data_IF_914947730095
#
_entry.id   IF_914947730095
#
_cell.length_a   1.000
_cell.length_b   1.000
_cell.length_c   1.000
_cell.angle_alpha   90.00
_cell.angle_beta   90.00
_cell.angle_gamma   90.00
#
_symmetry.space_group_name_H-M   'P 1'
#
loop_
_entity.id
_entity.type
_entity.pdbx_description
1 polymer ?
#
# COMPACT_ATOMS: atom_id res chain seq x y z
N UNK A 1 9.30 6.00 -21.12
CA UNK A 1 8.04 6.37 -20.13
C UNK A 1 7.26 4.98 -19.93
N UNK A 2 7.28 4.53 -19.08
CA UNK A 2 5.86 3.29 -18.55
C UNK A 2 4.92 3.98 -18.21
N UNK A 3 4.04 3.36 -18.52
CA UNK A 3 2.26 4.08 -17.90
C UNK A 3 2.40 3.65 -17.03
N UNK A 4 1.74 4.56 -16.03
CA UNK A 4 1.57 4.23 -14.31
C UNK A 4 0.61 2.70 -14.55
N UNK A 5 0.53 2.44 -13.32
CA UNK A 5 -0.62 1.47 -12.94
C UNK A 5 -1.90 1.93 -12.52
N UNK A 6 -1.87 3.42 -11.81
CA UNK A 6 -2.74 4.32 -11.52
C UNK A 6 -1.98 5.47 -11.12
N UNK A 7 -2.92 6.59 -11.28
CA UNK A 7 -2.00 8.04 -10.57
C UNK A 7 -3.58 8.92 -10.05
N UNK A 8 -3.06 8.86 -8.44
CA UNK A 8 -4.32 9.41 -7.41
C UNK A 8 -3.73 8.30 -6.47
N UNK A 9 -4.67 8.36 -5.99
CA UNK A 9 -4.58 7.62 -4.42
C UNK A 9 -5.31 5.90 -4.39
N UNK A 10 -4.39 5.08 -4.09
CA UNK A 10 -4.66 3.51 -4.22
C UNK A 10 -4.79 3.54 -2.01
N UNK A 11 -5.85 2.78 -1.91
CA UNK A 11 -5.77 2.00 -0.31
C UNK A 11 -4.93 0.77 -0.83
N UNK A 12 -3.99 0.82 0.61
CA UNK A 12 -3.31 -0.41 1.35
C UNK A 12 -4.51 -1.04 2.29
N UNK A 13 -5.60 -1.48 1.31
CA UNK A 13 -7.03 -1.70 2.54
C UNK A 13 -6.80 -3.49 3.32
N UNK A 14 -7.41 -3.01 4.76
CA UNK A 14 -7.40 -3.92 5.32
C UNK A 14 -8.11 -5.22 5.14
N UNK A 15 -7.68 -6.25 5.51
CA UNK A 15 -8.86 -7.59 5.76
C UNK A 15 -9.59 -7.47 6.68
N UNK A 16 -10.74 -7.57 6.41
CA UNK A 16 -11.42 -7.73 7.81
C UNK A 16 -11.65 -9.00 8.76
N UNK A 17 -12.01 -9.41 9.59
CA UNK A 17 -11.83 -10.92 10.02
C UNK A 17 -13.13 -10.87 11.27
N UNK A 18 -13.50 -12.16 10.93
CA UNK A 18 -14.78 -12.45 11.93
C UNK A 18 -14.21 -12.71 13.26
N UNK A 19 -15.38 -13.01 14.22
CA UNK A 19 -14.68 -13.47 15.30
C UNK A 19 -14.03 -14.63 15.68
N UNK A 20 -14.18 -15.66 14.90
CA UNK A 20 -13.29 -17.00 14.98
C UNK A 20 -12.00 -16.62 14.21
N UNK A 21 -11.82 -15.19 13.90
CA UNK A 21 -10.44 -15.18 12.87
C UNK A 21 -10.63 -15.61 11.34
N UNK A 22 -11.70 -16.04 10.94
CA UNK A 22 -11.58 -16.35 9.62
C UNK A 22 -12.16 -15.14 8.47
N UNK A 23 -11.75 -14.90 7.41
CA UNK A 23 -11.40 -14.06 6.74
C UNK A 23 -13.55 -13.43 6.34
N UNK A 24 -13.56 -12.10 6.93
CA UNK A 24 -15.08 -11.73 6.32
C UNK A 24 -15.26 -11.22 5.28
N UNK A 25 -14.96 -11.99 3.81
CA UNK A 25 -15.27 -11.66 2.87
C UNK A 25 -16.35 -10.56 2.54
N UNK A 26 -17.88 -10.77 2.96
CA UNK A 26 -18.68 -9.98 2.92
C UNK A 26 -18.05 -8.34 2.78
N UNK A 27 -17.70 -8.19 4.10
CA UNK A 27 -16.99 -7.11 4.69
C UNK A 27 -16.47 -6.30 3.72
N UNK A 28 -15.29 -7.25 3.29
CA UNK A 28 -14.23 -6.91 2.48
C UNK A 28 -14.92 -6.25 1.17
N UNK A 29 -15.69 -6.94 0.88
CA UNK A 29 -16.43 -6.41 -0.01
C UNK A 29 -17.22 -4.99 -0.20
N UNK A 30 -17.62 -4.94 0.81
CA UNK A 30 -18.40 -3.60 1.07
C UNK A 30 -17.37 -2.51 1.27
N UNK A 31 -16.44 -2.84 2.34
CA UNK A 31 -15.14 -1.87 2.27
C UNK A 31 -14.61 -1.43 0.65
N UNK A 32 -14.18 -2.07 -0.07
CA UNK A 32 -14.20 -2.06 -1.48
C UNK A 32 -15.10 -1.19 -2.48
N UNK A 33 -16.11 -1.69 -2.33
CA UNK A 33 -16.97 -1.00 -3.18
C UNK A 33 -17.17 0.43 -2.39
N UNK A 34 -17.09 0.79 -1.30
CA UNK A 34 -17.25 2.49 -0.46
C UNK A 34 -15.76 2.77 -1.41
N UNK A 35 -14.60 1.97 -0.94
CA UNK A 35 -13.57 2.73 -1.55
C UNK A 35 -13.56 3.48 -2.74
N UNK A 36 -13.84 2.25 -4.07
CA UNK A 36 -14.59 2.90 -5.23
C UNK A 36 -15.56 3.68 -5.48
N UNK A 37 -16.59 3.82 -4.51
CA UNK A 37 -17.53 5.04 -4.91
C UNK A 37 -17.09 6.45 -4.11
N UNK A 38 -16.22 6.62 -3.55
CA UNK A 38 -15.32 7.62 -2.99
C UNK A 38 -14.09 7.80 -3.70
N UNK A 39 -13.59 7.66 -4.67
CA UNK A 39 -12.93 7.49 -5.84
C UNK A 39 -11.31 7.94 -5.65
N UNK A 40 -11.35 6.14 -4.81
CA UNK A 40 -10.02 5.34 -4.40
C UNK A 40 -9.70 4.93 -6.38
N UNK A 41 -8.63 5.20 -6.22
CA UNK A 41 -7.96 5.11 -8.07
C UNK A 41 -7.32 3.60 -8.27
N UNK A 42 -7.41 3.45 -7.26
CA UNK A 42 -6.66 1.58 -7.24
C UNK A 42 -6.52 0.77 -5.58
N UNK A 43 -7.01 -0.66 -5.64
CA UNK A 43 -6.59 -1.12 -4.43
C UNK A 43 -5.81 -1.66 -4.55
N UNK A 44 -5.22 -1.61 -3.03
CA UNK A 44 -4.01 -3.15 -3.06
C UNK A 44 -4.32 -3.83 -1.62
N UNK A 45 -4.65 -5.12 -2.25
CA UNK A 45 -4.87 -6.56 -1.25
C UNK A 45 -3.76 -7.11 -1.42
N UNK A 46 -3.75 -7.62 -0.05
CA UNK A 46 -2.95 -8.40 0.88
C UNK A 46 -1.38 -7.83 0.91
N UNK A 47 -1.80 -5.99 1.00
CA UNK A 47 -0.47 -5.62 1.13
C UNK A 47 -0.31 -6.35 3.32
N UNK A 48 1.04 -5.43 3.74
CA UNK A 48 1.08 -5.08 4.82
C UNK A 48 -0.09 -4.90 6.26
N UNK A 49 -0.98 -3.89 5.50
CA UNK A 49 -1.74 -3.26 6.14
C UNK A 49 -3.29 -4.63 5.98
N UNK A 50 -3.10 -5.70 4.92
CA UNK A 50 -4.15 -6.24 4.83
C UNK A 50 -3.66 -7.17 5.72
N UNK A 51 -2.69 -7.49 6.45
CA UNK A 51 -2.44 -8.57 7.65
C UNK A 51 -1.71 -10.07 6.89
N UNK A 52 -1.08 -9.92 5.39
CA UNK A 52 -1.15 -10.80 4.64
C UNK A 52 0.00 -11.96 5.40
N UNK A 53 1.10 -11.76 6.14
CA UNK A 53 2.01 -12.73 6.78
C UNK A 53 0.73 -13.71 7.89
N UNK A 54 0.05 -13.55 8.03
CA UNK A 54 -0.99 -14.30 8.49
C UNK A 54 -2.57 -14.73 8.28
N UNK A 55 -2.56 -14.62 7.44
CA UNK A 55 -2.92 -15.57 6.06
C UNK A 55 -2.26 -16.39 5.84
N UNK A 56 -3.36 -17.84 5.69
CA UNK A 56 -2.84 -19.17 4.41
C UNK A 56 -2.65 -18.74 3.19
N UNK A 57 -1.99 -19.74 2.75
CA UNK A 57 -1.89 -19.67 0.83
C UNK A 57 -3.32 -19.57 0.34
N UNK A 58 -4.28 -20.55 0.64
CA UNK A 58 -5.61 -20.11 0.40
C UNK A 58 -6.40 -19.35 0.76
N UNK A 59 -6.44 -18.89 2.01
CA UNK A 59 -6.71 -17.29 2.25
C UNK A 59 -6.35 -15.98 1.44
N UNK A 60 -5.04 -15.92 1.03
CA UNK A 60 -4.05 -14.88 0.50
C UNK A 60 -5.00 -14.83 -1.53
N UNK A 61 -5.03 -16.04 -1.52
CA UNK A 61 -5.00 -16.54 -3.13
C UNK A 61 -6.60 -16.38 -3.06
N UNK A 62 -7.65 -16.55 -2.03
CA UNK A 62 -8.92 -16.40 -1.91
C UNK A 62 -9.30 -14.49 -2.47
N UNK A 63 -8.66 -14.11 -1.17
CA UNK A 63 -8.53 -12.76 -0.74
C UNK A 63 -8.44 -11.77 -2.30
N UNK A 64 -6.94 -12.08 -3.00
CA UNK A 64 -7.15 -11.36 -4.43
C UNK A 64 -8.24 -11.72 -5.38
N UNK A 65 -8.08 -13.14 -5.57
CA UNK A 65 -9.53 -13.55 -6.62
C UNK A 65 -11.06 -12.44 -6.31
N UNK A 66 -11.13 -12.81 -4.92
CA UNK A 66 -12.64 -12.04 -3.65
C UNK A 66 -12.29 -10.51 -4.32
N UNK A 67 -11.58 -9.76 -4.52
CA UNK A 67 -10.92 -8.04 -4.74
C UNK A 67 -11.00 -7.71 -6.22
N UNK A 68 -10.60 -8.77 -7.02
CA UNK A 68 -11.00 -8.48 -8.03
C UNK A 68 -11.92 -8.66 -8.78
N UNK A 69 -12.73 -10.17 -8.37
CA UNK A 69 -14.10 -10.20 -8.59
C UNK A 69 -15.03 -9.22 -8.64
N UNK A 70 -14.56 -8.51 -6.95
CA UNK A 70 -15.65 -7.13 -6.40
C UNK A 70 -15.06 -5.67 -7.30
N UNK A 71 -13.98 -5.60 -7.50
CA UNK A 71 -13.84 -4.70 -8.13
C UNK A 71 -13.92 -4.46 -9.76
N UNK A 72 -14.39 -5.64 -10.35
CA UNK A 72 -14.71 -6.06 -11.69
C UNK A 72 -14.27 -5.06 -12.71
N UNK A 73 -13.34 -4.61 -12.76
CA UNK A 73 -12.44 -3.57 -13.13
C UNK A 73 -12.92 -2.19 -13.66
N UNK A 74 -13.60 -2.22 -12.04
CA UNK A 74 -13.86 -0.34 -11.89
C UNK A 74 -12.37 0.45 -11.44
N UNK A 75 -11.12 -0.29 -10.93
CA UNK A 75 -10.52 0.09 -10.69
C UNK A 75 -9.46 -0.98 -10.75
N UNK A 76 -8.11 -0.51 -10.71
CA UNK A 76 -6.82 -1.98 -10.58
C UNK A 76 -6.92 -2.50 -9.22
N UNK A 77 -7.01 -3.81 -9.31
CA UNK A 77 -6.39 -4.46 -8.56
C UNK A 77 -4.55 -5.16 -8.13
N UNK A 78 -4.09 -4.43 -7.50
CA UNK A 78 -2.66 -4.79 -7.17
C UNK A 78 -2.43 -5.69 -5.95
N UNK A 79 -2.31 -6.54 -6.29
CA UNK A 79 -2.09 -7.95 -4.94
C UNK A 79 -0.57 -7.72 -5.01
N UNK A 80 -0.49 -8.05 -2.89
CA UNK A 80 0.73 -7.83 -2.18
C UNK A 80 1.53 -9.10 -2.32
N UNK A 81 2.33 -9.53 -3.32
CA UNK A 81 3.22 -11.26 -3.30
C UNK A 81 4.29 -11.30 -3.12
N UNK A 82 4.37 -9.84 -2.41
CA UNK A 82 6.03 -9.88 -2.17
C UNK A 82 6.32 -10.67 -0.75
N UNK A 83 7.52 -11.70 -0.91
CA UNK A 83 8.06 -12.58 0.05
C UNK A 83 9.71 -12.09 0.32
N UNK A 84 10.15 -12.69 1.22
CA UNK A 84 11.92 -13.06 1.67
C UNK A 84 12.12 -14.04 1.22
N UNK A 85 11.46 -15.23 0.83
CA UNK A 85 11.62 -16.49 -0.25
C UNK A 85 11.28 -16.11 -2.06
N UNK A 86 12.24 -15.86 -2.33
CA UNK A 86 12.30 -16.13 -4.06
C UNK A 86 11.15 -16.86 -4.59
N UNK A 87 10.87 -18.51 -4.36
CA UNK A 87 10.19 -19.28 -4.72
C UNK A 87 8.55 -18.66 -4.43
N UNK A 88 8.96 -18.94 -3.10
CA UNK A 88 7.02 -18.22 -2.49
C UNK A 88 6.73 -16.71 -3.74
N UNK A 89 7.93 -16.04 -3.45
CA UNK A 89 7.08 -14.92 -4.54
C UNK A 89 6.36 -14.86 -5.19
N UNK A 90 7.37 -15.95 -6.10
CA UNK A 90 7.28 -16.12 -7.79
C UNK A 90 5.69 -17.03 -7.64
N UNK A 91 5.99 -17.72 -6.75
CA UNK A 91 4.17 -18.66 -6.89
C UNK A 91 2.79 -17.92 -6.35
N UNK A 92 3.02 -17.29 -5.61
CA UNK A 92 2.23 -16.39 -4.93
C UNK A 92 2.54 -14.83 -6.28
N UNK A 93 2.91 -14.76 -6.70
CA UNK A 93 2.88 -13.51 -7.83
C UNK A 93 2.07 -14.55 -9.45
N UNK A 94 2.33 -15.78 -9.68
CA UNK A 94 1.46 -16.34 -10.37
C UNK A 94 0.14 -16.20 -10.43
N UNK A 95 -0.04 -17.02 -9.04
CA UNK A 95 -1.77 -17.17 -8.72
C UNK A 95 -2.38 -15.92 -9.07
N UNK A 96 -1.47 -14.95 -8.11
CA UNK A 96 -1.78 -13.42 -8.54
C UNK A 96 -2.53 -13.33 -9.87
N UNK A 97 -1.65 -13.78 -11.08
CA UNK A 97 -1.74 -13.26 -11.80
C UNK A 97 -2.49 -14.58 -12.84
N UNK A 98 -3.00 -15.49 -12.67
CA UNK A 98 -3.97 -16.47 -13.00
C UNK A 98 -5.31 -15.98 -12.18
N UNK A 99 -5.19 -15.36 -10.75
CA UNK A 99 -6.45 -14.97 -10.10
C UNK A 99 -7.38 -13.79 -10.99
N UNK A 100 -6.42 -12.89 -11.97
CA UNK A 100 -6.70 -11.71 -12.58
C UNK A 100 -6.27 -10.42 -11.92
N UNK A 101 -5.33 -10.49 -10.77
CA UNK A 101 -4.95 -9.09 -10.78
C UNK A 101 -4.10 -8.22 -11.81
N UNK A 102 -4.46 -7.20 -11.30
CA UNK A 102 -3.73 -5.92 -12.97
C UNK A 102 -2.28 -5.13 -12.54
N UNK A 103 -1.63 -5.93 -11.43
CA UNK A 103 -0.80 -5.50 -10.68
C UNK A 103 0.23 -6.29 -9.57
N UNK A 104 1.64 -6.36 -9.11
CA UNK A 104 1.79 -7.20 -7.90
C UNK A 104 2.52 -5.75 -7.07
N UNK A 105 2.34 -6.01 -5.94
CA UNK A 105 2.98 -5.08 -4.72
C UNK A 105 4.20 -5.72 -4.16
N UNK A 106 5.43 -5.78 -4.54
CA UNK A 106 6.89 -6.70 -4.06
C UNK A 106 7.24 -6.40 -2.99
N UNK A 107 7.36 -6.48 -1.71
CA UNK A 107 8.02 -6.25 -0.37
C UNK A 107 9.79 -6.80 -0.38
N UNK A 108 10.41 -5.89 0.01
CA UNK A 108 11.78 -6.33 0.18
C UNK A 108 11.75 -7.49 0.83
N UNK A 109 12.83 -7.88 0.57
CA UNK A 109 13.15 -9.46 1.88
C UNK A 109 13.40 -8.72 2.73
N UNK A 110 12.38 -9.42 4.21
CA UNK A 110 12.26 -9.16 4.97
C UNK A 110 13.05 -10.16 6.06
N UNK A 111 13.80 -9.74 6.96
CA UNK A 111 14.28 -11.08 8.08
C UNK A 111 15.64 -11.33 7.57
N UNK A 112 15.90 -12.28 6.93
CA UNK A 112 16.64 -12.54 6.18
C UNK A 112 17.37 -11.94 5.67
N UNK A 113 16.83 -10.60 4.55
CA UNK A 113 17.71 -9.61 4.59
C UNK A 113 18.19 -10.04 2.97
N UNK A 114 18.95 -8.79 2.44
CA UNK A 114 20.14 -9.22 1.43
C UNK A 114 20.96 -8.65 1.48
N UNK A 115 22.07 -8.34 0.26
CA UNK A 115 22.68 -7.91 -0.30
C UNK A 115 21.81 -6.69 -1.65
N UNK A 116 22.20 -5.60 -2.00
CA UNK A 116 21.85 -4.97 -3.26
C UNK A 116 22.07 -6.20 -4.75
N UNK A 117 22.87 -6.90 -4.85
CA UNK A 117 23.23 -7.43 -5.53
C UNK A 117 22.04 -8.67 -5.73
N UNK A 118 22.05 -8.81 -4.22
CA UNK A 118 20.66 -9.84 -4.07
C UNK A 118 19.61 -9.40 -4.49
N UNK A 119 19.31 -8.25 -3.71
CA UNK A 119 18.28 -7.81 -3.88
C UNK A 119 17.50 -7.52 -5.68
N UNK A 120 18.54 -7.18 -6.13
CA UNK A 120 18.65 -6.92 -8.14
C UNK A 120 18.09 -8.78 -8.41
N UNK A 121 19.13 -9.73 -8.09
CA UNK A 121 18.33 -11.34 -8.27
C UNK A 121 17.35 -11.39 -8.37
N UNK A 122 16.80 -11.29 -7.13
CA UNK A 122 15.40 -11.34 -6.48
C UNK A 122 14.20 -11.28 -6.83
N UNK A 123 14.19 -9.41 -7.26
CA UNK A 123 13.20 -8.83 -8.39
C UNK A 123 13.14 -8.90 -9.70
N UNK A 124 14.82 -9.10 -10.39
CA UNK A 124 14.55 -9.73 -11.76
C UNK A 124 14.06 -11.54 -11.97
N UNK A 125 14.49 -12.06 -10.55
CA UNK A 125 13.81 -13.55 -10.49
C UNK A 125 11.97 -13.66 -10.60
N UNK A 126 11.15 -12.95 -10.23
CA UNK A 126 9.97 -12.45 -10.12
C UNK A 126 9.42 -11.97 -11.06
N UNK A 127 10.15 -11.15 -11.62
CA UNK A 127 9.87 -9.83 -12.89
C UNK A 127 9.39 -11.12 -14.16
N UNK A 128 10.92 -11.63 -14.21
CA UNK A 128 10.68 -12.91 -15.55
C UNK A 128 9.88 -14.13 -15.26
N UNK A 129 8.76 -14.26 -14.31
CA UNK A 129 8.23 -15.45 -14.10
C UNK A 129 7.12 -15.05 -14.22
N UNK A 130 6.44 -13.58 -14.61
CA UNK A 130 5.24 -13.34 -14.31
C UNK A 130 4.95 -11.68 -15.53
N UNK A 131 4.00 -11.48 -16.01
CA UNK A 131 3.97 -10.53 -17.35
C UNK A 131 3.01 -9.27 -16.64
N UNK A 132 3.05 -9.03 -15.50
CA UNK A 132 2.12 -8.23 -14.93
C UNK A 132 2.83 -6.97 -14.05
N UNK A 133 2.61 -5.69 -14.41
CA UNK A 133 3.53 -4.49 -13.87
C UNK A 133 3.89 -4.51 -12.00
N UNK A 134 5.22 -4.59 -11.99
CA UNK A 134 5.51 -5.25 -10.39
C UNK A 134 6.23 -3.65 -9.56
N UNK A 135 5.33 -3.38 -8.74
CA UNK A 135 5.43 -2.20 -7.64
C UNK A 135 6.42 -2.86 -6.69
N UNK A 136 7.56 -2.22 -6.37
CA UNK A 136 8.55 -2.76 -6.01
C UNK A 136 8.64 -1.94 -4.31
N UNK A 137 8.37 -2.38 -3.14
CA UNK A 137 8.09 -2.18 -2.00
C UNK A 137 9.02 -1.56 -0.92
N UNK A 138 9.68 -0.52 -0.86
CA UNK A 138 10.86 -0.17 -0.22
C UNK A 138 10.27 0.38 0.98
N UNK A 139 10.43 -0.58 2.37
CA UNK A 139 10.00 -0.22 3.92
C UNK A 139 11.17 -0.36 4.49
N UNK A 140 12.01 0.28 5.01
CA UNK A 140 13.47 -0.46 5.61
C UNK A 140 13.53 -0.16 6.62
N UNK A 141 12.75 0.77 7.46
CA UNK A 141 11.80 0.02 9.35
C UNK A 141 11.11 -0.71 9.76
N UNK A 142 10.40 -1.46 8.54
CA UNK A 142 9.61 -3.08 8.82
C UNK A 142 11.19 -3.68 8.51
N UNK A 143 11.87 -3.99 6.99
CA UNK A 143 12.19 -5.28 7.00
C UNK A 143 13.76 -5.11 6.91
N UNK A 144 14.02 -4.02 7.55
CA UNK A 144 15.70 -4.09 7.97
C UNK A 144 16.51 -3.88 6.36
N UNK A 145 15.79 -3.76 5.35
CA UNK A 145 16.87 -4.26 4.49
C UNK A 145 15.89 -3.06 3.16
N UNK A 146 17.16 -1.58 3.17
CA UNK A 146 17.04 -0.63 2.21
C UNK A 146 17.19 -0.81 0.50
N UNK A 147 16.17 -0.79 -0.39
CA UNK A 147 16.55 -0.68 -1.60
C UNK A 147 16.82 0.57 -2.36
N UNK A 148 18.00 0.64 -2.72
CA UNK A 148 18.94 1.95 -3.41
C UNK A 148 18.42 2.64 -4.67
N UNK A 149 18.62 3.90 -5.01
CA UNK A 149 18.23 4.42 -6.35
C UNK A 149 18.87 3.59 -6.80
N UNK A 150 20.61 3.36 -7.33
CA UNK A 150 21.37 2.59 -8.02
C UNK A 150 21.15 1.23 -8.45
N UNK A 151 20.38 0.40 -7.63
CA UNK A 151 19.27 -0.67 -7.78
C UNK A 151 18.21 -0.47 -8.35
N UNK A 152 17.83 0.49 -8.02
CA UNK A 152 16.23 0.83 -8.65
C UNK A 152 16.48 1.16 -9.95
N UNK A 153 17.87 2.13 -10.01
CA UNK A 153 17.94 2.15 -11.71
C UNK A 153 18.37 1.04 -12.47
N UNK A 154 18.95 0.23 -12.05
CA UNK A 154 19.13 -1.26 -13.01
C UNK A 154 17.34 -2.19 -12.71
N UNK A 155 16.88 -1.99 -11.74
CA UNK A 155 15.85 -3.10 -12.24
C UNK A 155 14.60 -1.87 -12.88
N UNK A 156 14.50 -0.99 -12.79
CA UNK A 156 13.92 0.28 -13.98
C UNK A 156 14.00 -0.54 -15.26
N UNK A 157 15.13 -1.02 -16.07
CA UNK A 157 15.29 -1.30 -17.11
C UNK A 157 14.60 -2.86 -17.30
N UNK A 158 14.07 -3.26 -16.41
CA UNK A 158 13.42 -4.63 -16.82
C UNK A 158 12.14 -3.82 -17.21
N UNK A 159 11.31 -4.58 -17.88
CA UNK A 159 9.91 -4.18 -19.00
C UNK A 159 9.05 -4.04 -17.90
N UNK A 160 8.67 -4.96 -16.86
CA UNK A 160 7.26 -4.93 -16.51
C UNK A 160 7.43 -4.67 -14.72
N UNK A 161 9.09 -4.03 -14.85
CA UNK A 161 9.53 -3.22 -13.01
C UNK A 161 9.15 -1.89 -13.49
N UNK A 162 7.47 -1.51 -13.03
CA UNK A 162 6.98 -0.17 -13.23
C UNK A 162 7.13 0.56 -12.18
N UNK A 163 7.27 0.65 -10.96
CA UNK A 163 7.12 1.33 -9.93
C UNK A 163 7.94 1.45 -8.79
N UNK A 164 7.90 1.91 -7.85
CA UNK A 164 8.37 1.97 -6.18
C UNK A 164 7.30 2.25 -5.54
N UNK A 165 7.02 1.78 -4.64
CA UNK A 165 6.19 2.02 -3.51
C UNK A 165 7.76 2.57 -2.25
N UNK A 166 7.70 4.02 -2.29
CA UNK A 166 8.90 4.51 -1.31
C UNK A 166 8.12 4.59 0.09
N UNK A 167 8.79 3.72 0.73
CA UNK A 167 8.04 4.04 2.55
C UNK A 167 9.02 4.40 3.55
N UNK A 168 10.78 4.66 2.96
CA UNK A 168 11.54 4.68 3.77
C UNK A 168 11.62 6.18 4.75
N UNK A 169 10.79 7.13 3.94
CA UNK A 169 10.86 8.77 5.23
C UNK A 169 11.74 9.10 4.74
N UNK A 170 12.46 9.20 3.82
CA UNK A 170 13.66 9.82 3.62
C UNK A 170 13.68 10.75 1.93
N UNK A 171 13.11 11.95 1.89
CA UNK A 171 12.44 12.46 0.80
C UNK A 171 13.92 12.89 0.20
N UNK A 172 15.11 12.80 0.32
CA UNK A 172 16.17 12.95 -0.35
C UNK A 172 16.30 11.19 -0.70
N UNK A 173 16.44 10.59 -0.58
CA UNK A 173 16.44 9.33 -1.40
C UNK A 173 15.44 9.18 -2.69
N UNK A 174 14.18 9.96 -2.27
CA UNK A 174 13.26 9.81 -3.39
C UNK A 174 13.78 10.88 -4.49
N UNK A 175 14.14 11.64 -3.80
CA UNK A 175 14.70 12.51 -5.17
C UNK A 175 15.87 11.74 -5.71
N UNK A 176 16.79 11.46 -5.45
CA UNK A 176 18.09 10.77 -5.91
C UNK A 176 17.37 9.56 -6.40
N UNK A 177 15.75 8.85 -6.29
CA UNK A 177 15.86 7.50 -7.48
C UNK A 177 15.09 8.68 -8.40
N UNK A 178 14.34 9.65 -8.32
CA UNK A 178 13.85 10.60 -9.12
C UNK A 178 14.78 10.66 -10.48
N UNK A 179 16.22 11.30 -10.31
CA UNK A 179 16.87 11.74 -11.04
C UNK A 179 17.44 10.55 -11.37
N UNK A 180 17.80 9.38 -10.40
CA UNK A 180 18.12 8.09 -11.43
C UNK A 180 17.39 7.69 -12.67
N UNK A 181 16.29 7.36 -12.09
CA UNK A 181 15.38 6.04 -13.11
C UNK A 181 14.77 7.34 -14.21
N UNK A 182 14.47 8.54 -14.15
CA UNK A 182 13.62 9.66 -14.73
C UNK A 182 12.46 8.74 -15.15
N UNK A 183 12.32 8.60 -16.65
CA UNK A 183 10.73 8.12 -16.92
C UNK A 183 10.44 6.87 -17.22
N UNK A 184 11.79 5.82 -16.63
CA UNK A 184 11.59 4.45 -16.65
C UNK A 184 11.36 3.46 -15.30
N UNK A 185 11.04 4.74 -14.19
CA UNK A 185 10.08 3.71 -13.14
C UNK A 185 9.06 4.83 -12.47
N UNK A 186 7.84 4.65 -12.42
CA UNK A 186 7.21 5.45 -11.47
C UNK A 186 7.17 5.42 -9.88
N UNK A 187 7.00 6.23 -9.15
CA UNK A 187 7.35 6.41 -7.79
C UNK A 187 5.54 6.98 -7.05
N UNK A 188 4.92 5.75 -5.99
CA UNK A 188 4.69 6.56 -5.19
C UNK A 188 4.61 6.63 -3.84
N UNK A 189 3.96 7.55 -3.65
CA UNK A 189 4.33 7.32 -1.91
C UNK A 189 3.90 6.25 -0.91
N UNK A 190 4.41 5.78 -0.22
CA UNK A 190 4.29 4.53 0.99
C UNK A 190 3.66 5.04 2.38
N UNK A 191 3.81 6.46 2.11
CA UNK A 191 3.73 7.73 3.82
C UNK A 191 2.40 8.48 3.39
N UNK A 192 1.41 8.62 4.11
CA UNK A 192 0.30 9.36 4.07
C UNK A 192 0.95 10.89 4.58
N UNK A 193 1.96 10.81 5.30
CA UNK A 193 2.63 12.25 5.59
C UNK A 193 3.17 13.02 4.86
N UNK A 194 3.75 11.86 3.71
CA UNK A 194 4.19 12.74 2.31
C UNK A 194 3.92 12.47 1.02
N UNK A 195 2.63 12.77 0.71
CA UNK A 195 1.92 12.05 -0.29
C UNK A 195 2.57 13.89 -0.86
N UNK A 196 2.63 15.04 -0.79
CA UNK A 196 2.60 16.15 -1.27
C UNK A 196 4.28 16.51 -1.24
N UNK A 197 5.30 16.31 -0.97
CA UNK A 197 6.83 16.19 -1.16
C UNK A 197 7.13 15.39 -2.14
N UNK A 198 6.39 13.88 -2.06
CA UNK A 198 6.73 13.02 -2.84
C UNK A 198 6.10 13.51 -4.76
N UNK A 199 5.12 13.81 -4.57
CA UNK A 199 4.27 14.36 -5.51
C UNK A 199 4.86 15.46 -6.44
N UNK A 200 5.35 16.29 -5.66
CA UNK A 200 6.63 17.50 -6.04
C UNK A 200 7.37 17.01 -6.61
N UNK A 201 7.93 15.79 -6.08
CA UNK A 201 9.61 14.86 -6.81
C UNK A 201 8.94 14.27 -8.27
N UNK A 202 7.87 14.55 -8.96
CA UNK A 202 7.25 13.75 -9.95
C UNK A 202 6.82 12.46 -9.41
N UNK A 203 6.16 12.62 -8.38
CA UNK A 203 5.41 11.08 -7.89
C UNK A 203 4.05 10.67 -8.76
N UNK A 204 3.79 9.47 -8.64
CA UNK A 204 2.21 9.91 -9.27
C UNK A 204 1.24 9.45 -8.26
N UNK A 205 1.19 9.45 -6.94
CA UNK A 205 0.21 9.31 -5.82
C UNK A 205 0.61 8.68 -4.73
N UNK A 206 -0.43 8.50 -4.52
CA UNK A 206 0.07 7.34 -2.39
C UNK A 206 -0.36 6.04 -2.70
N UNK A 207 -0.02 4.94 -1.74
CA UNK A 207 -0.73 3.75 -1.42
C UNK A 207 -0.34 3.68 -0.10
N UNK A 208 -2.03 4.21 0.34
CA UNK A 208 -2.33 4.59 1.44
C UNK A 208 -2.63 3.89 2.42
N UNK A 209 -2.86 4.49 3.88
CA UNK A 209 -3.24 3.72 4.93
C UNK A 209 -4.61 4.52 5.66
N UNK A 210 -4.59 5.75 5.28
CA UNK A 210 -5.53 6.59 5.50
C UNK A 210 -6.85 6.80 4.44
N UNK A 211 -6.38 6.26 3.69
CA UNK A 211 -7.78 6.16 2.46
C UNK A 211 -8.70 4.69 3.17
N UNK A 212 -7.96 4.13 3.69
CA UNK A 212 -9.31 3.33 4.97
C UNK A 212 -10.44 3.83 5.14
N UNK A 213 -9.98 5.40 6.03
CA UNK A 213 -11.01 5.36 6.68
C UNK A 213 -11.74 6.88 6.10
N UNK A 214 -10.62 7.46 5.15
CA UNK A 214 -10.73 9.19 4.21
C UNK A 214 -10.77 8.76 2.68
N UNK A 215 -11.55 7.97 2.17
CA UNK A 215 -10.83 7.76 0.98
C UNK A 215 -10.96 8.89 -0.06
N UNK A 216 -11.83 9.31 -0.30
CA UNK A 216 -12.16 10.50 -0.67
C UNK A 216 -11.34 11.78 -0.60
N UNK A 217 -10.67 11.42 0.95
CA UNK A 217 -9.99 13.05 1.24
C UNK A 217 -8.30 12.61 0.98
N UNK A 218 -8.36 11.74 0.83
CA UNK A 218 -6.98 10.97 0.20
C UNK A 218 -6.68 10.94 -1.53
N UNK A 219 -7.60 10.69 -1.51
CA UNK A 219 -8.14 10.93 -3.92
C UNK A 219 -7.58 12.25 -3.79
N UNK A 220 -8.94 13.22 -3.31
CA UNK A 220 -8.59 14.43 -3.24
C UNK A 220 -7.12 15.17 -2.98
N UNK A 221 -6.60 15.22 -2.10
CA UNK A 221 -5.52 15.61 -2.28
C UNK A 221 -4.60 15.57 -3.26
N UNK A 222 -4.50 13.82 -3.61
CA UNK A 222 -3.78 13.88 -5.08
C UNK A 222 -4.71 14.61 -6.42
N UNK A 223 -5.61 14.70 -6.13
CA UNK A 223 -6.53 15.03 -7.45
C UNK A 223 -6.28 16.51 -7.66
N UNK A 224 -6.05 17.34 -6.59
CA UNK A 224 -6.24 18.36 -6.67
C UNK A 224 -4.63 18.98 -6.71
N UNK A 225 -3.76 18.49 -6.64
CA UNK A 225 -2.54 18.40 -6.94
C UNK A 225 -2.18 18.40 -8.29
N UNK A 226 -2.41 17.56 -9.38
CA UNK A 226 -2.71 17.43 -11.00
C UNK A 226 -3.43 18.07 -11.54
N UNK A 227 -4.52 18.85 -10.39
CA UNK A 227 -5.44 19.99 -11.32
C UNK A 227 -4.46 21.57 -10.76
N UNK A 228 -3.27 21.06 -10.45
CA UNK A 228 -2.56 22.61 -10.27
C UNK A 228 -2.92 23.31 -8.93
N UNK A 229 -4.08 22.73 -8.44
CA UNK A 229 -4.44 23.03 -6.87
C UNK A 229 -3.52 23.31 -5.85
N UNK A 230 -1.74 23.33 -5.95
CA UNK A 230 -1.09 23.13 -4.88
C UNK A 230 -1.21 23.74 -3.73
N UNK A 231 -1.81 24.48 -3.32
CA UNK A 231 -2.39 25.32 -1.91
C UNK A 231 -2.95 24.37 -1.30
N UNK A 232 -4.02 24.41 -1.96
CA UNK A 232 -5.31 23.53 -0.69
C UNK A 232 -5.03 22.11 -0.68
N UNK A 233 -3.98 21.39 -2.08
CA UNK A 233 -3.36 20.08 -1.73
C UNK A 233 -2.64 20.51 -0.72
N UNK A 234 -1.54 21.13 -0.55
CA UNK A 234 -1.21 21.50 0.71
C UNK A 234 -1.98 21.41 2.19
N UNK A 235 -2.46 22.15 2.16
CA UNK A 235 -3.26 22.67 3.68
C UNK A 235 -4.04 21.33 3.70
N UNK A 236 -4.92 20.40 3.10
CA UNK A 236 -5.23 19.27 3.10
C UNK A 236 -3.88 17.95 3.57
N UNK A 237 -2.96 18.11 3.26
CA UNK A 237 -1.79 17.58 3.60
C UNK A 237 -1.35 17.62 5.15
N UNK A 238 -1.60 18.58 5.67
CA UNK A 238 -1.20 19.53 6.51
C UNK A 238 -2.03 19.59 7.63
N UNK A 239 -3.84 19.70 7.04
CA UNK A 239 -4.57 18.98 8.23
C UNK A 239 -4.89 17.52 8.43
N UNK A 240 -4.43 16.76 7.51
CA UNK A 240 -4.00 15.37 7.95
C UNK A 240 -3.24 14.62 8.81
N UNK A 241 -2.09 15.51 8.55
CA UNK A 241 -1.00 14.85 9.37
C UNK A 241 -0.88 14.30 10.78
N UNK A 242 -1.83 14.86 11.67
CA UNK A 242 -2.46 14.10 13.34
C UNK A 242 -3.31 13.52 12.93
N UNK A 243 -4.00 13.13 12.54
CA UNK A 243 -4.73 11.65 11.89
C UNK A 243 -3.44 10.54 11.29
N UNK A 244 -2.77 10.86 10.41
CA UNK A 244 -1.87 10.26 9.71
C UNK A 244 -0.84 9.55 11.24
N UNK A 245 -0.23 10.31 12.01
CA UNK A 245 0.59 10.26 12.98
C UNK A 245 -0.13 9.18 13.76
N UNK A 246 -1.24 9.39 14.34
CA UNK A 246 -2.40 8.17 14.93
C UNK A 246 -2.39 7.14 14.92
N UNK A 247 -2.60 6.82 13.20
CA UNK A 247 -3.04 5.92 12.63
C UNK A 247 -1.45 4.45 12.31
N UNK A 248 -0.07 5.58 13.00
CA UNK A 248 0.86 5.08 12.91
C UNK A 248 1.63 5.17 14.76
N UNK A 249 0.67 5.21 15.58
CA UNK A 249 1.10 5.17 16.93
C UNK A 249 1.25 4.01 17.74
N UNK A 250 1.24 2.72 16.59
CA UNK A 250 1.21 1.43 17.12
C UNK A 250 1.62 1.05 15.57
N UNK A 251 2.09 -0.65 15.65
CA UNK A 251 1.92 -1.62 14.75
C UNK A 251 1.09 -1.13 13.56
N UNK A 252 1.07 -0.37 12.29
CA UNK A 252 -0.36 -0.49 11.28
C UNK A 252 -0.19 -2.34 10.56
N UNK A 253 -1.53 -3.15 11.08
CA UNK A 253 -2.61 -2.40 10.84
C UNK A 253 -3.46 -2.16 12.26
N UNK A 254 -2.80 -2.44 13.48
CA UNK A 254 -3.54 -2.09 14.89
C UNK A 254 -4.59 -0.91 14.43
N UNK A 255 -3.76 0.07 14.55
CA UNK A 255 -4.73 1.74 14.69
C UNK A 255 -5.68 1.32 14.17
N UNK A 256 -5.12 1.08 12.69
CA UNK A 256 -6.59 1.11 11.51
C UNK A 256 -7.67 0.00 11.53
N UNK A 257 -7.42 -0.92 11.95
CA UNK A 257 -8.50 -1.61 11.98
C UNK A 257 -9.66 -1.60 13.23
N UNK A 258 -8.94 -0.86 14.39
CA UNK A 258 -9.65 -0.30 15.24
C UNK A 258 -10.02 0.78 14.61
N UNK A 259 -9.49 1.63 14.00
CA UNK A 259 -10.57 3.55 14.03
C UNK A 259 -11.80 2.61 13.28
N UNK A 260 -11.63 1.93 12.20
CA UNK A 260 -12.42 1.39 10.88
C UNK A 260 -13.83 0.76 11.71
N UNK A 261 -13.39 0.28 12.90
CA UNK A 261 -14.38 -0.29 14.07
C UNK A 261 -15.25 0.49 14.59
N UNK A 262 -14.17 1.96 14.68
CA UNK A 262 -14.81 3.01 15.36
C UNK A 262 -15.88 3.98 14.27
N UNK A 263 -15.51 3.50 13.00
CA UNK A 263 -16.39 4.14 12.33
C UNK A 263 -17.49 3.35 11.85
N UNK A 264 -17.53 2.15 12.46
CA UNK A 264 -19.25 1.04 12.20
C UNK A 264 -19.05 0.06 11.04
N UNK A 265 -17.59 0.04 10.37
CA UNK A 265 -16.87 -1.18 10.02
C UNK A 265 -17.25 -2.44 11.22
N UNK A 266 -17.26 -3.58 9.86
CA UNK A 266 -16.72 -4.90 10.84
C UNK A 266 -15.63 -5.69 10.60
N UNK A 267 -14.42 -4.64 10.67
CA UNK A 267 -12.96 -4.49 10.66
C UNK A 267 -12.64 -5.90 11.15
N UNK A 268 -13.48 -6.13 12.43
CA UNK A 268 -12.53 -7.31 13.30
C UNK A 268 -11.22 -6.94 14.10
N UNK A 269 -11.23 -7.93 14.97
CA UNK A 269 -9.45 -7.52 15.95
C UNK A 269 -8.26 -8.55 14.15
N UNK A 270 -6.84 -7.56 14.87
CA UNK A 270 -6.20 -8.17 13.96
C UNK A 270 -5.99 -9.84 14.55
N UNK A 271 -5.19 -10.63 13.83
CA UNK A 271 -4.21 -12.21 14.13
C UNK A 271 -3.22 -11.72 14.80
N UNK A 272 -2.70 -12.91 15.95
CA UNK A 272 -1.75 -12.32 16.38
C UNK A 272 -0.26 -12.70 15.32
N UNK A 273 0.63 -12.20 15.70
CA UNK A 273 1.14 -11.78 16.66
C UNK A 273 0.40 -10.13 17.25
N UNK A 274 -0.45 -9.45 16.32
CA UNK A 274 -1.00 -8.47 16.52
C UNK A 274 -1.95 -8.16 17.38
N UNK A 275 -2.44 -7.52 18.14
CA UNK A 275 -3.15 -6.97 19.76
C UNK A 275 -3.98 -5.84 18.98
N UNK A 276 -4.91 -5.62 20.29
CA UNK A 276 -5.92 -4.47 20.24
C UNK A 276 -5.21 -3.60 20.75
N UNK A 277 -5.21 -2.05 20.18
CA UNK A 277 -4.49 -1.23 20.40
C UNK A 277 -4.19 -0.49 21.76
N UNK A 278 -3.27 -0.06 22.80
CA UNK A 278 -3.35 0.30 24.15
C UNK A 278 -4.63 1.33 24.05
N UNK A 279 -4.85 1.73 25.75
CA UNK A 279 -6.15 2.65 25.88
C UNK A 279 -5.31 4.00 25.64
N UNK A 280 -4.59 4.39 25.76
CA UNK A 280 -3.35 5.19 25.38
C UNK A 280 -3.56 5.71 24.07
N UNK A 281 -3.13 4.96 22.92
CA UNK A 281 -3.58 4.65 21.52
C UNK A 281 -4.92 4.95 21.50
N UNK A 282 -6.23 4.40 21.80
CA UNK A 282 -7.29 4.46 21.49
C UNK A 282 -7.73 5.77 21.78
N UNK A 283 -6.98 6.57 22.60
CA UNK A 283 -8.03 7.95 22.85
C UNK A 283 -7.16 9.09 22.17
N UNK A 284 -5.61 8.59 21.73
CA UNK A 284 -4.78 9.70 20.40
C UNK A 284 -5.52 9.39 19.09
N UNK A 285 -6.06 8.30 18.91
CA UNK A 285 -6.48 7.67 17.75
C UNK A 285 -8.35 8.36 17.55
N UNK A 286 -9.04 8.36 18.49
CA UNK A 286 -10.11 8.82 18.86
C UNK A 286 -10.34 10.90 18.62
N UNK A 287 -9.01 11.17 19.21
CA UNK A 287 -9.00 12.29 19.41
C UNK A 287 -8.68 12.92 18.21
N UNK A 288 -7.94 12.15 17.30
CA UNK A 288 -7.51 12.73 16.06
C UNK A 288 -8.26 12.57 15.12
N UNK A 289 -9.36 11.65 15.23
CA UNK A 289 -10.44 11.25 14.35
C UNK A 289 -11.97 12.35 14.14
N UNK A 290 -12.09 12.66 15.77
CA UNK A 290 -13.12 14.04 15.91
C UNK A 290 -12.28 15.05 15.48
N UNK A 291 -11.09 15.46 15.47
CA UNK A 291 -10.47 16.72 15.22
C UNK A 291 -10.08 16.85 13.55
N UNK A 292 -10.00 15.38 12.94
CA UNK A 292 -10.34 15.41 11.25
C UNK A 292 -11.69 16.00 10.90
N UNK A 293 -12.33 15.40 11.23
CA UNK A 293 -13.84 15.46 11.44
C UNK A 293 -14.76 13.80 10.73
N UNK A 294 -14.36 12.90 11.20
CA UNK A 294 -14.74 11.13 11.06
C UNK A 294 -15.56 11.12 12.02
N UNK A 295 -15.81 11.66 13.21
CA UNK A 295 -16.45 11.10 14.83
C UNK A 295 -17.30 12.58 15.03
#
# INVERSE_FOLDING_TARGET
MKKPVFTGAAVAIITPMNADGSVNFEELGRIIDDQIAHGTDAIVICGTTGESPTLSDEEHTACIRYAVKQAAGRVPVIAGTGSNDTKYAIWLSQQAQADGADALLLVTPYYNKTSQAGLVAHYTAIANAVNLPCILYNVPSRTGCNLTPASLAQLAKLPNINAVKEASGNISQVAEIAAACGTELNIYSGNDDQIVPLLALGGKGVISVLSNMAPQYTHDICAKWFAGETQECLQMQLKALPLCKALFADVNPIPVKWAMNRLGWQAGACRLPLVEPSAAVQDQLETAMRDFGLL
#
